data_IF_241282934724
#
_entry.id   IF_241282934724
#
_cell.length_a   1.000
_cell.length_b   1.000
_cell.length_c   1.000
_cell.angle_alpha   90.00
_cell.angle_beta   90.00
_cell.angle_gamma   90.00
#
_symmetry.space_group_name_H-M   'P 1'
#
loop_
_entity.id
_entity.type
_entity.pdbx_description
1 polymer ?
#
# COMPACT_ATOMS: atom_id res chain seq x y z
N UNK A 1 -54.39 -41.37 39.26
CA UNK A 1 -53.50 -39.77 39.63
C UNK A 1 -52.68 -39.66 37.97
N UNK A 2 -51.78 -40.70 38.34
CA UNK A 2 -50.88 -40.74 37.59
C UNK A 2 -50.89 -40.73 35.96
N UNK A 3 -51.60 -41.22 35.49
CA UNK A 3 -51.91 -41.14 34.01
C UNK A 3 -52.43 -39.92 32.91
N UNK A 4 -52.58 -38.85 34.37
CA UNK A 4 -52.66 -37.29 33.45
C UNK A 4 -51.93 -36.69 33.40
N UNK A 5 -50.64 -37.17 34.06
CA UNK A 5 -49.46 -36.32 34.43
C UNK A 5 -48.65 -36.82 33.24
N UNK A 6 -48.71 -38.32 33.06
CA UNK A 6 -47.88 -38.35 31.47
C UNK A 6 -48.52 -38.12 30.12
N UNK A 7 -49.56 -37.58 30.14
CA UNK A 7 -50.36 -37.08 28.80
C UNK A 7 -49.62 -36.11 28.97
N UNK A 8 -50.11 -35.38 30.02
CA UNK A 8 -49.35 -33.55 29.98
C UNK A 8 -48.04 -33.41 29.60
N UNK A 9 -47.15 -34.41 29.90
CA UNK A 9 -45.89 -34.15 30.04
C UNK A 9 -45.53 -35.07 28.49
N UNK A 10 -46.42 -35.42 27.90
CA UNK A 10 -46.14 -35.82 26.26
C UNK A 10 -46.28 -34.75 25.40
N UNK A 11 -47.45 -34.09 25.85
CA UNK A 11 -48.08 -32.80 25.05
C UNK A 11 -47.31 -31.96 25.58
N UNK A 12 -46.61 -31.71 26.49
CA UNK A 12 -45.96 -30.78 26.60
C UNK A 12 -44.61 -30.48 25.66
N UNK A 13 -43.88 -32.00 25.57
CA UNK A 13 -42.59 -31.96 24.86
C UNK A 13 -43.15 -32.21 23.26
N UNK A 14 -44.31 -32.70 23.43
CA UNK A 14 -44.55 -32.43 21.71
C UNK A 14 -44.52 -31.30 20.93
N UNK A 15 -44.93 -30.34 21.73
CA UNK A 15 -44.99 -28.88 21.77
C UNK A 15 -43.64 -28.48 21.92
N UNK A 16 -42.62 -28.54 22.49
CA UNK A 16 -41.27 -28.20 22.85
C UNK A 16 -40.59 -28.66 21.47
N UNK A 17 -40.94 -29.92 21.10
CA UNK A 17 -39.88 -30.78 19.76
C UNK A 17 -40.56 -29.82 18.52
N UNK A 18 -41.83 -29.36 18.55
CA UNK A 18 -42.33 -28.55 17.25
C UNK A 18 -41.43 -27.35 16.80
N UNK A 19 -41.85 -26.83 18.22
CA UNK A 19 -41.31 -25.15 18.31
C UNK A 19 -39.54 -25.40 17.99
N UNK A 20 -38.29 -26.50 18.89
CA UNK A 20 -37.43 -26.57 18.20
C UNK A 20 -36.80 -26.92 16.67
N UNK A 21 -38.13 -27.50 16.05
CA UNK A 21 -38.20 -28.34 14.72
C UNK A 21 -38.29 -26.70 14.19
N UNK A 22 -39.41 -25.78 14.23
CA UNK A 22 -39.44 -24.24 13.92
C UNK A 22 -38.05 -23.50 13.92
N UNK A 23 -37.89 -23.50 14.83
CA UNK A 23 -36.41 -22.57 15.52
C UNK A 23 -35.23 -23.29 14.17
N UNK A 24 -35.08 -24.41 14.32
CA UNK A 24 -33.63 -25.21 13.71
C UNK A 24 -34.19 -24.98 11.81
N UNK A 25 -35.16 -25.21 11.61
CA UNK A 25 -35.55 -24.33 9.63
C UNK A 25 -35.46 -23.19 9.78
N UNK A 26 -35.75 -22.12 10.79
CA UNK A 26 -35.40 -20.69 10.71
C UNK A 26 -34.22 -20.31 10.56
N UNK A 27 -33.44 -20.60 11.62
CA UNK A 27 -31.70 -20.76 11.42
C UNK A 27 -30.87 -20.84 10.97
N UNK A 28 -31.76 -22.22 9.62
CA UNK A 28 -31.04 -22.89 8.65
C UNK A 28 -31.41 -21.78 7.67
N UNK A 29 -32.29 -21.33 7.51
CA UNK A 29 -33.02 -20.39 6.45
C UNK A 29 -32.24 -19.42 6.15
N UNK A 30 -31.78 -18.98 7.77
CA UNK A 30 -31.02 -17.59 7.46
C UNK A 30 -29.57 -17.69 7.13
N UNK A 31 -29.16 -19.11 7.51
CA UNK A 31 -27.57 -18.87 7.38
C UNK A 31 -27.71 -19.38 5.49
N UNK A 32 -28.38 -20.02 5.32
CA UNK A 32 -28.62 -20.24 3.77
C UNK A 32 -29.00 -19.23 2.78
N UNK A 33 -29.54 -17.83 3.23
CA UNK A 33 -29.61 -17.44 2.53
C UNK A 33 -28.25 -16.02 2.83
N UNK A 34 -27.72 -16.17 3.79
CA UNK A 34 -26.50 -15.12 4.36
C UNK A 34 -25.33 -15.87 3.33
N UNK A 35 -25.31 -17.35 3.04
CA UNK A 35 -24.38 -18.00 2.25
C UNK A 35 -24.37 -17.49 0.94
N UNK A 36 -25.65 -17.32 0.53
CA UNK A 36 -26.18 -17.36 -1.20
C UNK A 36 -25.67 -15.80 -1.31
N UNK A 37 -25.78 -15.02 -0.32
CA UNK A 37 -25.63 -12.98 -0.33
C UNK A 37 -23.80 -13.18 -0.65
N UNK A 38 -23.49 -14.17 0.25
CA UNK A 38 -21.73 -13.91 0.29
C UNK A 38 -21.09 -14.07 -0.90
N UNK A 39 -21.98 -15.92 -1.47
CA UNK A 39 -21.21 -16.37 -2.60
C UNK A 39 -21.65 -15.13 -3.88
N UNK A 40 -22.61 -14.66 -3.75
CA UNK A 40 -22.76 -13.50 -5.06
C UNK A 40 -22.17 -12.52 -4.84
N UNK A 41 -21.53 -11.76 -3.37
CA UNK A 41 -20.86 -10.50 -3.23
C UNK A 41 -19.01 -11.42 -3.73
N UNK A 42 -18.73 -12.26 -3.44
CA UNK A 42 -17.63 -12.73 -3.79
C UNK A 42 -17.13 -12.48 -5.03
N UNK A 43 -17.63 -12.68 -5.80
CA UNK A 43 -17.32 -12.47 -7.02
C UNK A 43 -16.38 -10.76 -8.12
N UNK A 44 -17.25 -9.77 -6.46
CA UNK A 44 -17.76 -8.68 -7.58
C UNK A 44 -16.34 -8.29 -6.23
N UNK A 45 -16.37 -8.71 -5.28
CA UNK A 45 -14.68 -8.07 -4.03
C UNK A 45 -13.96 -8.97 -4.91
N UNK A 46 -13.55 -9.66 -5.58
CA UNK A 46 -12.37 -10.66 -6.41
C UNK A 46 -12.23 -9.71 -7.57
N UNK A 47 -13.41 -9.32 -8.15
CA UNK A 47 -12.97 -8.29 -9.62
C UNK A 47 -12.44 -7.40 -8.99
N UNK A 48 -13.26 -6.28 -7.97
CA UNK A 48 -12.01 -5.10 -8.06
C UNK A 48 -10.80 -4.88 -7.30
N UNK A 49 -10.48 -6.89 -6.64
CA UNK A 49 -9.56 -6.98 -6.01
C UNK A 49 -8.51 -6.93 -6.90
N UNK A 50 -8.16 -7.55 -8.10
CA UNK A 50 -7.88 -7.97 -9.28
C UNK A 50 -7.14 -6.72 -9.90
N UNK A 51 -8.73 -5.74 -10.03
CA UNK A 51 -8.75 -4.46 -10.57
C UNK A 51 -7.53 -3.59 -9.81
N UNK A 52 -7.81 -3.57 -8.63
CA UNK A 52 -7.24 -2.92 -7.66
C UNK A 52 -5.37 -3.37 -7.40
N UNK A 53 -4.89 -4.62 -8.27
CA UNK A 53 -3.68 -5.00 -7.93
C UNK A 53 -3.23 -4.80 -9.43
N UNK A 54 -3.78 -4.90 -10.17
CA UNK A 54 -3.66 -4.26 -11.86
C UNK A 54 -3.09 -2.79 -11.81
N UNK A 55 -3.96 -2.08 -11.13
CA UNK A 55 -3.24 -0.48 -10.61
C UNK A 55 -2.09 -0.62 -10.05
N UNK A 56 -1.81 -1.59 -9.17
CA UNK A 56 -0.73 -1.88 -8.12
C UNK A 56 0.20 -1.78 -8.85
N UNK A 57 0.44 -2.60 -9.43
CA UNK A 57 1.73 -3.30 -10.98
C UNK A 57 1.75 -1.94 -11.59
N UNK A 58 0.83 -1.91 -12.24
CA UNK A 58 1.81 -0.45 -13.31
C UNK A 58 1.99 0.80 -12.38
N UNK A 59 1.33 0.98 -11.52
CA UNK A 59 1.64 2.33 -10.48
C UNK A 59 3.06 1.93 -10.54
N UNK A 60 3.63 0.75 -9.99
CA UNK A 60 4.95 0.33 -9.33
C UNK A 60 5.72 -0.05 -10.57
N UNK A 61 5.38 -0.46 -11.77
CA UNK A 61 6.35 -0.73 -13.11
C UNK A 61 6.83 1.21 -13.53
N UNK A 62 5.38 2.00 -13.12
CA UNK A 62 6.10 3.06 -14.22
C UNK A 62 6.51 3.86 -12.96
N UNK A 63 6.82 3.52 -11.22
CA UNK A 63 7.92 4.24 -10.52
C UNK A 63 9.43 3.78 -10.86
N UNK A 64 9.47 2.41 -10.98
CA UNK A 64 10.37 1.72 -11.46
C UNK A 64 11.04 2.54 -12.96
N UNK A 65 10.21 2.50 -13.89
CA UNK A 65 10.57 3.06 -15.15
C UNK A 65 11.27 4.55 -15.02
N UNK A 66 10.39 5.56 -13.70
CA UNK A 66 10.98 6.43 -13.48
C UNK A 66 12.36 6.88 -12.83
N UNK A 67 13.26 5.89 -12.59
CA UNK A 67 14.40 6.07 -12.73
C UNK A 67 15.29 6.11 -13.05
N UNK A 68 14.84 7.43 -13.76
CA UNK A 68 16.17 7.14 -15.14
C UNK A 68 17.46 7.48 -14.81
N UNK A 69 18.57 6.81 -15.91
CA UNK A 69 19.74 6.95 -15.73
C UNK A 69 20.18 8.47 -15.78
N UNK A 70 21.25 8.93 -14.70
CA UNK A 70 21.62 10.18 -15.09
C UNK A 70 22.26 10.88 -16.49
N UNK A 71 22.88 9.54 -17.12
CA UNK A 71 23.13 9.47 -18.69
C UNK A 71 22.08 10.45 -19.22
N UNK A 72 21.30 9.65 -19.09
CA UNK A 72 19.96 10.76 -20.33
C UNK A 72 19.39 11.76 -19.62
N UNK A 73 19.22 12.16 -18.51
CA UNK A 73 19.32 13.69 -18.17
C UNK A 73 20.43 14.40 -18.19
N UNK A 74 20.45 15.61 -19.25
CA UNK A 74 21.65 16.22 -19.08
C UNK A 74 21.13 17.97 -18.37
N UNK A 75 19.85 17.80 -18.38
CA UNK A 75 19.42 19.31 -17.59
C UNK A 75 18.38 19.21 -16.24
N UNK A 76 18.42 19.70 -15.42
CA UNK A 76 17.50 20.15 -14.55
C UNK A 76 15.70 19.45 -14.36
N UNK A 77 15.18 19.14 -13.80
CA UNK A 77 13.61 18.87 -14.15
C UNK A 77 13.06 20.00 -13.72
N UNK A 78 13.49 20.86 -13.13
CA UNK A 78 12.70 22.06 -12.56
C UNK A 78 13.21 23.25 -13.25
N UNK A 79 14.30 23.67 -12.95
CA UNK A 79 15.13 24.69 -13.89
C UNK A 79 15.64 24.97 -15.28
N UNK A 80 15.59 23.62 -15.85
CA UNK A 80 16.29 23.02 -17.06
C UNK A 80 17.70 23.51 -17.55
N UNK A 81 18.34 23.80 -16.27
CA UNK A 81 19.84 24.15 -16.64
C UNK A 81 20.55 23.28 -16.66
N UNK A 82 21.82 22.84 -17.74
CA UNK A 82 22.43 22.03 -17.88
C UNK A 82 23.51 21.74 -16.54
N UNK A 83 23.88 20.45 -15.95
CA UNK A 83 24.32 19.67 -15.34
C UNK A 83 25.45 19.63 -15.36
N UNK A 84 26.62 20.38 -14.51
CA UNK A 84 27.69 20.46 -14.45
C UNK A 84 28.87 19.73 -13.59
N UNK A 85 29.98 20.12 -13.35
CA UNK A 85 30.66 19.55 -12.39
C UNK A 85 30.57 20.61 -10.70
N UNK A 86 29.86 21.82 -11.17
CA UNK A 86 29.62 22.28 -10.30
C UNK A 86 27.79 21.92 -9.77
N UNK A 87 27.28 21.79 -10.96
CA UNK A 87 25.98 21.51 -10.77
C UNK A 87 25.45 20.20 -10.77
N UNK A 88 25.22 19.65 -9.84
CA UNK A 88 24.92 17.75 -9.43
C UNK A 88 23.49 17.79 -9.30
N UNK A 89 23.66 16.19 -10.05
CA UNK A 89 22.55 15.68 -10.45
C UNK A 89 22.43 15.09 -8.81
N UNK A 90 20.55 15.52 -8.56
CA UNK A 90 19.92 14.43 -7.03
C UNK A 90 18.49 14.29 -7.40
N UNK A 91 18.69 12.68 -7.78
CA UNK A 91 17.26 12.16 -7.26
C UNK A 91 16.04 12.22 -6.29
N UNK A 92 14.64 12.87 -6.77
CA UNK A 92 13.69 12.67 -5.79
C UNK A 92 13.14 11.38 -5.62
N UNK A 93 13.30 10.65 -4.57
CA UNK A 93 12.72 9.52 -3.92
C UNK A 93 11.02 9.51 -4.21
N UNK A 94 10.36 10.20 -4.30
CA UNK A 94 8.65 10.30 -4.59
C UNK A 94 8.56 9.68 -5.99
N UNK A 95 9.14 10.52 -7.12
CA UNK A 95 9.25 10.75 -8.48
C UNK A 95 10.85 10.40 -9.38
N UNK A 96 11.01 9.75 -8.31
CA UNK A 96 12.80 9.62 -9.30
C UNK A 96 13.48 10.71 -10.32
N UNK A 97 12.63 11.42 -10.91
CA UNK A 97 12.89 12.67 -11.58
C UNK A 97 14.53 13.34 -10.85
N UNK A 98 15.34 13.84 -11.49
CA UNK A 98 16.78 14.61 -11.75
C UNK A 98 16.56 15.89 -11.36
N UNK A 99 17.02 16.55 -10.20
CA UNK A 99 17.19 18.41 -9.66
C UNK A 99 18.78 18.40 -9.89
N UNK A 100 19.24 19.69 -9.65
CA UNK A 100 19.92 20.20 -9.05
C UNK A 100 20.05 20.74 -7.70
N UNK A 101 21.03 21.12 -6.96
CA UNK A 101 20.98 21.35 -5.91
C UNK A 101 19.86 22.35 -4.97
N UNK A 102 19.76 23.28 -5.86
CA UNK A 102 18.80 24.69 -5.84
C UNK A 102 17.48 24.13 -6.25
N UNK A 103 17.00 23.43 -6.74
CA UNK A 103 16.00 23.15 -6.97
C UNK A 103 15.19 21.69 -5.63
N UNK A 104 16.55 21.34 -5.30
CA UNK A 104 16.19 20.24 -4.30
C UNK A 104 16.17 20.96 -3.04
N UNK A 105 16.64 21.88 -2.73
CA UNK A 105 16.56 22.36 -1.45
C UNK A 105 15.15 23.15 -0.55
N UNK A 106 14.28 23.38 -1.54
CA UNK A 106 12.70 23.41 -1.01
C UNK A 106 12.64 22.53 -0.28
N UNK A 107 11.58 22.60 0.91
CA UNK A 107 11.25 22.02 1.93
C UNK A 107 9.53 21.76 2.60
N UNK A 108 8.93 20.73 2.18
CA UNK A 108 7.21 21.30 2.45
C UNK A 108 6.91 19.74 3.28
N UNK A 109 6.45 19.68 3.93
CA UNK A 109 5.85 18.68 5.48
C UNK A 109 4.95 18.46 4.67
N UNK A 110 5.14 16.70 4.06
CA UNK A 110 4.03 15.82 3.88
C UNK A 110 2.69 15.74 4.43
N UNK A 111 1.26 16.28 4.19
CA UNK A 111 0.33 15.46 5.22
C UNK A 111 0.01 14.09 4.90
N UNK A 112 0.48 13.16 5.93
CA UNK A 112 -0.02 12.06 6.07
C UNK A 112 -1.39 11.02 5.08
N UNK A 113 -0.67 10.24 4.38
CA UNK A 113 -1.57 9.41 3.72
C UNK A 113 -2.45 9.85 2.51
N UNK A 114 -2.21 9.39 1.63
CA UNK A 114 -2.74 9.32 -0.04
C UNK A 114 -3.14 10.97 -0.75
N UNK A 115 -2.05 11.42 -1.44
CA UNK A 115 -2.52 12.09 -2.56
C UNK A 115 -1.39 12.03 -3.76
N UNK A 116 -1.85 11.79 -4.81
CA UNK A 116 -0.87 11.49 -6.13
C UNK A 116 -0.84 12.62 -7.03
N UNK A 117 0.30 13.04 -6.81
CA UNK A 117 1.42 14.39 -7.72
C UNK A 117 0.48 14.14 -9.05
N UNK A 118 -0.93 14.58 -9.45
CA UNK A 118 -0.84 15.33 -10.19
C UNK A 118 -1.37 16.55 -10.07
N UNK A 119 -0.62 17.84 -10.38
CA UNK A 119 -0.68 18.80 -10.51
C UNK A 119 -0.71 19.67 -8.91
N UNK A 120 0.78 19.66 -8.52
CA UNK A 120 0.61 21.00 -7.46
C UNK A 120 2.14 21.81 -7.82
N UNK A 121 1.57 22.37 -7.31
CA UNK A 121 3.03 23.60 -8.05
C UNK A 121 3.22 23.62 -6.26
N UNK A 122 4.43 23.23 -5.94
CA UNK A 122 4.90 23.14 -4.65
C UNK A 122 6.02 21.72 -4.51
N UNK A 123 6.78 21.73 -4.60
CA UNK A 123 7.69 20.57 -4.70
C UNK A 123 7.95 19.56 -3.30
N UNK A 124 7.16 18.65 -2.94
CA UNK A 124 7.58 17.84 -2.15
C UNK A 124 9.17 17.05 -2.29
N UNK A 125 9.63 17.39 -0.78
CA UNK A 125 11.06 16.28 -0.55
C UNK A 125 10.47 14.95 -0.36
N UNK A 126 11.22 13.96 -1.24
CA UNK A 126 11.77 13.07 -0.80
C UNK A 126 13.32 12.53 -0.89
N UNK A 127 13.56 12.71 0.31
CA UNK A 127 15.32 11.97 0.71
C UNK A 127 16.29 11.77 -0.58
N UNK A 128 16.90 13.38 -0.57
CA UNK A 128 17.86 12.92 -2.30
C UNK A 128 19.50 12.29 -2.00
N UNK A 129 19.22 11.08 -2.50
CA UNK A 129 20.58 10.44 -2.74
C UNK A 129 21.68 11.43 -3.63
N UNK A 130 22.34 12.10 -2.61
CA UNK A 130 23.59 12.65 -3.45
C UNK A 130 24.58 11.51 -4.26
N UNK A 131 23.60 11.65 -5.70
CA UNK A 131 24.82 11.09 -6.30
C UNK A 131 26.27 11.15 -6.56
N UNK A 132 27.19 10.84 -5.16
CA UNK A 132 28.74 10.96 -5.46
C UNK A 132 29.40 10.69 -6.49
N UNK A 133 30.21 11.15 -7.08
CA UNK A 133 31.12 10.75 -8.65
C UNK A 133 31.84 9.79 -8.46
N UNK A 134 31.57 8.46 -9.34
CA UNK A 134 32.89 7.92 -10.18
C UNK A 134 32.59 6.67 -9.21
N UNK A 135 31.90 5.56 -10.08
CA UNK A 135 32.46 4.06 -8.75
C UNK A 135 33.80 3.57 -8.80
N UNK A 136 34.48 4.11 -9.43
CA UNK A 136 35.81 3.30 -9.08
C UNK A 136 36.73 3.82 -7.71
N UNK A 137 36.31 4.60 -6.93
CA UNK A 137 36.86 4.92 -5.58
C UNK A 137 36.83 4.05 -4.70
N UNK A 138 34.69 3.89 -4.30
CA UNK A 138 34.56 3.42 -3.55
C UNK A 138 35.00 2.07 -2.74
N UNK A 139 34.98 0.84 -4.10
CA UNK A 139 34.98 -0.34 -3.38
C UNK A 139 36.69 -0.74 -2.53
N UNK A 140 37.39 0.23 -3.17
CA UNK A 140 38.49 0.33 -1.80
C UNK A 140 38.26 0.92 -0.37
N UNK A 141 38.03 1.59 -0.06
CA UNK A 141 37.17 2.16 1.24
C UNK A 141 36.55 1.69 2.30
N UNK A 142 35.72 -0.07 1.92
CA UNK A 142 34.96 -0.42 2.25
C UNK A 142 35.84 -1.70 3.29
N UNK A 143 36.66 -2.13 2.93
CA UNK A 143 37.54 -3.18 3.39
C UNK A 143 38.79 -2.44 4.62
N UNK A 144 38.98 -1.52 5.20
CA UNK A 144 39.75 -0.99 5.37
C UNK A 144 39.43 -0.56 7.08
N UNK A 145 38.26 -0.51 7.15
CA UNK A 145 37.82 0.46 8.31
C UNK A 145 36.48 -0.32 8.57
N UNK A 146 36.03 -0.85 9.58
CA UNK A 146 35.45 -1.95 10.18
C UNK A 146 33.80 -1.35 10.88
N UNK A 147 34.29 -0.25 11.55
CA UNK A 147 33.57 0.28 13.06
C UNK A 147 33.33 1.92 13.17
N UNK A 148 32.53 2.87 12.64
CA UNK A 148 31.79 4.21 13.11
C UNK A 148 30.95 4.22 12.33
N UNK A 149 29.87 3.63 12.71
CA UNK A 149 28.74 4.25 12.92
C UNK A 149 28.20 5.19 14.10
N UNK A 150 28.27 6.11 14.69
CA UNK A 150 27.97 7.08 15.82
C UNK A 150 26.86 8.35 15.07
N UNK A 151 25.88 7.75 15.53
CA UNK A 151 24.70 9.08 15.69
C UNK A 151 25.22 10.39 16.08
N UNK A 152 25.41 11.52 15.77
CA UNK A 152 25.38 12.70 16.42
C UNK A 152 23.50 13.02 17.14
N UNK A 153 23.71 13.80 18.27
CA UNK A 153 23.03 13.86 18.99
C UNK A 153 22.01 14.80 18.14
#
# INVERSE_FOLDING_TARGET
MASNAYSYFCVLHFQRVSQLRKEVKHWRNLCQEQESSLSEMTVVVSFSKLEADNLRESHSALQEAQWTADSLVPNCSQCHLVFSVSRRRHHCRNCGLIFCHFCSTQTMALPSAASQCASAIGVTICYIIDTQPNLKAAASWWLSHPLRYEPVI
#
